data_IF_494487760780
#
_entry.id   IF_494487760780
#
_cell.length_a   1.000
_cell.length_b   1.000
_cell.length_c   1.000
_cell.angle_alpha   90.00
_cell.angle_beta   90.00
_cell.angle_gamma   90.00
#
_symmetry.space_group_name_H-M   'P 1'
#
loop_
_entity.id
_entity.type
_entity.pdbx_description
1 polymer ?
#
# COMPACT_ATOMS: atom_id res chain seq x y z
N UNK A 1 -7.32 -2.30 -0.95
CA UNK A 1 -7.04 -1.08 -1.54
C UNK A 1 -6.69 0.16 -0.73
N UNK A 2 -7.06 0.34 0.47
CA UNK A 2 -6.87 1.33 1.41
C UNK A 2 -5.68 1.01 2.27
N UNK A 3 -5.57 0.48 2.66
CA UNK A 3 -4.51 0.05 3.51
C UNK A 3 -2.89 0.35 2.64
N UNK A 4 -3.11 -0.56 1.78
CA UNK A 4 -2.27 0.52 1.19
C UNK A 4 -1.82 1.88 0.73
N UNK A 5 -3.15 2.77 0.46
CA UNK A 5 -3.27 3.73 0.52
C UNK A 5 -2.72 4.72 1.66
N UNK A 6 -3.87 4.58 2.78
CA UNK A 6 -2.83 4.74 3.82
C UNK A 6 -1.46 4.40 4.46
N UNK A 7 -0.64 3.45 3.97
CA UNK A 7 0.72 3.58 4.64
C UNK A 7 1.53 3.07 3.65
N UNK A 8 1.11 3.73 2.67
CA UNK A 8 2.01 4.01 1.06
C UNK A 8 2.05 5.28 0.25
N UNK A 9 1.77 6.62 0.47
CA UNK A 9 1.44 7.28 -0.27
C UNK A 9 2.01 7.26 -1.41
N UNK A 10 3.36 6.75 -1.46
CA UNK A 10 4.35 6.65 -2.72
C UNK A 10 3.60 5.89 -3.58
N UNK A 11 2.99 4.64 -3.42
CA UNK A 11 2.30 3.59 -4.36
C UNK A 11 0.71 3.90 -4.11
N UNK A 12 0.12 5.08 -3.62
CA UNK A 12 -1.55 5.25 -3.59
C UNK A 12 -1.89 5.79 -5.11
N UNK A 13 -1.22 6.83 -5.24
CA UNK A 13 -1.67 7.37 -6.97
C UNK A 13 -1.12 6.41 -7.83
N UNK A 14 -0.09 5.60 -8.23
CA UNK A 14 0.20 4.63 -8.96
C UNK A 14 -0.80 3.42 -8.96
N UNK A 15 -1.23 2.98 -8.19
CA UNK A 15 -2.23 2.16 -7.78
C UNK A 15 -3.44 2.28 -7.80
N UNK A 16 -3.88 3.94 -7.66
CA UNK A 16 -4.92 4.56 -8.07
C UNK A 16 -5.48 4.25 -9.77
N UNK A 17 -4.10 4.76 -10.45
CA UNK A 17 -4.35 4.86 -11.91
C UNK A 17 -3.95 3.55 -12.66
N UNK A 18 -3.54 2.93 -11.78
CA UNK A 18 -4.21 1.56 -12.76
C UNK A 18 -4.83 0.42 -12.81
N UNK A 19 -5.95 1.03 -11.28
CA UNK A 19 -6.95 0.48 -11.19
C UNK A 19 -8.51 0.84 -12.35
N UNK A 20 -7.79 1.80 -12.48
CA UNK A 20 -8.99 2.40 -13.80
C UNK A 20 -8.68 1.37 -15.31
N UNK A 21 -7.85 0.80 -15.22
CA UNK A 21 -7.19 0.02 -16.22
C UNK A 21 -7.65 -1.70 -16.23
N UNK A 22 -8.39 -1.74 -14.85
CA UNK A 22 -8.34 -3.32 -14.36
C UNK A 22 -9.56 -3.88 -15.35
N UNK A 23 -10.05 -3.34 -15.98
CA UNK A 23 -11.00 -4.16 -16.56
C UNK A 23 -10.58 -4.48 -17.96
N UNK A 24 -9.85 -3.59 -19.13
CA UNK A 24 -8.83 -3.85 -19.98
C UNK A 24 -7.33 -3.40 -20.09
N UNK A 25 -6.31 -4.60 -19.45
CA UNK A 25 -5.23 -3.82 -18.86
C UNK A 25 -4.43 -3.90 -20.41
N UNK A 26 -3.97 -2.37 -20.58
CA UNK A 26 -2.45 -3.09 -21.95
C UNK A 26 -1.50 -3.58 -21.42
N UNK A 27 -0.75 -3.63 -22.36
CA UNK A 27 1.11 -4.72 -22.02
C UNK A 27 1.90 -3.71 -20.89
N UNK A 28 1.17 -1.89 -21.76
CA UNK A 28 2.22 -0.96 -20.69
C UNK A 28 1.46 -1.25 -19.17
N UNK A 29 0.35 -0.91 -18.93
CA UNK A 29 -0.39 -1.24 -17.58
C UNK A 29 0.00 -2.52 -16.87
N UNK A 30 -0.17 -3.45 -17.35
CA UNK A 30 0.37 -4.87 -17.04
C UNK A 30 1.93 -4.95 -16.29
N UNK A 31 2.89 -3.92 -17.54
CA UNK A 31 4.15 -4.12 -17.19
C UNK A 31 4.59 -3.14 -15.67
N UNK A 32 3.71 -2.16 -15.44
CA UNK A 32 3.58 -0.94 -14.70
C UNK A 32 2.81 -1.86 -13.28
N UNK A 33 2.31 -2.37 -13.40
CA UNK A 33 1.68 -3.52 -12.37
C UNK A 33 2.56 -4.58 -12.03
N UNK A 34 3.08 -4.99 -12.46
CA UNK A 34 4.50 -5.97 -12.26
C UNK A 34 5.35 -5.58 -11.22
N UNK A 35 5.55 -3.99 -12.01
CA UNK A 35 6.66 -2.73 -11.13
C UNK A 35 6.01 -2.63 -9.71
N UNK A 36 5.02 -2.78 -9.60
CA UNK A 36 4.59 -1.84 -8.06
C UNK A 36 4.10 -3.54 -7.48
N UNK A 37 3.88 -4.50 -8.12
CA UNK A 37 4.09 -5.80 -7.27
C UNK A 37 5.43 -6.27 -6.81
N UNK A 38 6.04 -5.80 -7.49
CA UNK A 38 7.72 -6.49 -7.16
C UNK A 38 8.61 -5.30 -6.45
N UNK A 39 8.19 -3.73 -6.46
CA UNK A 39 8.02 -3.39 -5.21
C UNK A 39 7.96 -3.56 -3.93
N UNK A 40 6.49 -3.63 -3.84
CA UNK A 40 5.65 -4.22 -2.68
C UNK A 40 6.80 -5.80 -1.92
N UNK A 41 7.13 -6.81 -3.00
CA UNK A 41 7.12 -7.30 -2.40
C UNK A 41 9.15 -7.46 -2.37
N UNK A 42 9.62 -6.98 -2.07
CA UNK A 42 11.04 -6.08 -2.19
C UNK A 42 11.52 -6.06 -0.68
N UNK A 43 9.92 -4.88 -0.21
CA UNK A 43 9.72 -3.91 0.72
C UNK A 43 9.19 -5.06 2.25
N UNK A 44 8.63 -6.52 1.87
CA UNK A 44 8.00 -7.17 2.07
C UNK A 44 8.44 -7.09 4.30
N UNK A 45 10.05 -7.55 3.76
CA UNK A 45 10.57 -7.12 5.37
C UNK A 45 10.42 -6.00 6.12
N UNK A 46 10.26 -4.86 5.46
CA UNK A 46 9.87 -3.59 6.05
C UNK A 46 8.13 -3.75 6.25
N UNK A 47 8.15 -3.77 7.36
CA UNK A 47 6.82 -3.32 8.30
C UNK A 47 6.65 -2.64 9.24
N UNK A 48 5.69 -2.09 9.88
CA UNK A 48 5.61 -1.60 10.77
C UNK A 48 4.69 -2.61 12.19
N UNK A 49 6.20 -2.96 13.23
CA UNK A 49 5.69 -3.65 13.94
C UNK A 49 5.47 -2.98 14.66
N UNK A 50 3.77 -2.98 15.21
CA UNK A 50 3.43 -1.94 16.17
C UNK A 50 3.13 -3.53 17.88
N UNK A 51 4.38 -3.46 18.28
CA UNK A 51 4.74 -4.64 19.63
C UNK A 51 3.83 -3.51 20.84
N UNK A 52 3.39 -3.87 21.32
CA UNK A 52 2.98 -3.37 22.79
C UNK A 52 4.07 -3.81 23.85
N UNK A 53 5.21 -3.00 23.75
CA UNK A 53 6.45 -3.08 24.72
C UNK A 53 5.95 -2.00 26.62
N UNK A 54 5.88 -2.52 27.24
CA UNK A 54 5.78 -2.56 28.67
C UNK A 54 6.46 -1.07 28.82
N UNK A 55 5.83 0.33 28.39
CA UNK A 55 7.36 1.08 28.31
C UNK A 55 7.14 2.46 27.41
N UNK A 56 6.24 2.08 26.41
CA UNK A 56 6.73 3.44 25.12
C UNK A 56 5.33 3.78 25.04
N UNK A 57 4.74 4.55 24.14
CA UNK A 57 3.55 5.51 24.02
C UNK A 57 2.62 4.20 23.85
N UNK A 58 1.36 5.20 24.01
CA UNK A 58 -0.09 4.34 23.38
C UNK A 58 -0.04 3.76 21.91
N UNK A 59 -0.56 3.22 21.57
CA UNK A 59 -0.23 3.55 19.75
C UNK A 59 -2.05 3.75 19.69
N UNK A 60 -2.10 4.98 19.24
CA UNK A 60 -3.52 5.64 19.12
C UNK A 60 -3.80 5.31 17.10
N UNK A 61 -4.58 5.16 17.14
CA UNK A 61 -5.49 4.44 16.00
C UNK A 61 -6.94 5.52 15.57
N UNK A 62 -6.91 6.11 14.90
CA UNK A 62 -7.58 6.95 14.37
C UNK A 62 -8.49 5.82 12.94
N UNK A 63 -10.22 5.85 13.46
CA UNK A 63 -10.88 5.67 12.07
C UNK A 63 -11.75 6.37 11.80
N UNK A 64 -11.60 6.95 10.31
CA UNK A 64 -12.35 7.72 9.89
C UNK A 64 -13.55 6.71 9.43
N UNK A 65 -15.10 7.12 9.43
CA UNK A 65 -16.01 6.56 8.73
C UNK A 65 -16.55 6.76 7.39
N UNK A 66 -15.87 7.21 6.35
CA UNK A 66 -16.34 7.44 5.26
C UNK A 66 -16.56 6.28 4.07
#
# INVERSE_FOLDING_TARGET
>A
MYLMVATRLDLAAAVGLLSQFYADPCPTHWQALKRVLRYLQAISAHGLQLSREDGYEVVCGYSDAD
#
